data_IF_316662997589
#
_entry.id   IF_316662997589
#
_cell.length_a   1.000
_cell.length_b   1.000
_cell.length_c   1.000
_cell.angle_alpha   90.00
_cell.angle_beta   90.00
_cell.angle_gamma   90.00
#
_symmetry.space_group_name_H-M   'P 1'
#
loop_
_entity.id
_entity.type
_entity.pdbx_description
1 polymer ?
#
# COMPACT_ATOMS: atom_id res chain seq x y z
N UNK A 1 17.52 -29.90 22.04
CA UNK A 1 18.33 -29.05 21.22
C UNK A 1 17.38 -28.88 19.72
N UNK A 2 16.21 -27.99 19.09
CA UNK A 2 15.60 -27.87 18.70
C UNK A 2 16.65 -26.54 17.84
N UNK A 3 18.17 -26.68 16.42
CA UNK A 3 18.43 -25.68 16.12
C UNK A 3 16.90 -24.73 15.51
N UNK A 4 17.16 -23.48 15.58
CA UNK A 4 16.00 -22.31 15.07
C UNK A 4 16.92 -22.42 13.32
N UNK A 5 15.63 -22.49 12.70
CA UNK A 5 15.55 -22.82 11.59
C UNK A 5 15.27 -21.40 10.95
N UNK A 6 16.20 -20.81 10.36
CA UNK A 6 15.86 -19.12 10.14
C UNK A 6 14.54 -18.53 9.41
N UNK A 7 14.01 -17.91 10.30
CA UNK A 7 12.62 -16.90 9.96
C UNK A 7 12.36 -17.41 8.20
N UNK A 8 13.33 -16.75 7.58
CA UNK A 8 12.98 -16.64 5.67
C UNK A 8 12.47 -17.90 5.56
N UNK A 9 12.43 -18.90 5.54
CA UNK A 9 11.77 -20.27 5.05
C UNK A 9 10.18 -20.19 5.23
N UNK A 10 9.44 -19.74 6.19
CA UNK A 10 8.35 -19.43 6.90
C UNK A 10 7.44 -18.13 5.70
N UNK A 11 8.00 -17.41 4.94
CA UNK A 11 7.66 -16.56 4.13
C UNK A 11 7.04 -16.99 2.95
N UNK A 12 5.83 -16.63 2.71
CA UNK A 12 5.21 -16.95 1.52
C UNK A 12 5.56 -16.88 0.34
N UNK A 13 6.47 -16.06 -0.02
CA UNK A 13 7.27 -15.91 -1.09
C UNK A 13 8.33 -16.57 -1.22
N UNK A 14 8.96 -16.99 0.00
CA UNK A 14 9.99 -18.24 0.10
C UNK A 14 9.47 -19.31 -0.46
N UNK A 15 8.20 -20.20 0.03
CA UNK A 15 7.96 -21.24 -0.40
C UNK A 15 7.15 -20.95 -1.96
N UNK A 16 6.82 -19.91 -2.05
CA UNK A 16 6.70 -19.81 -3.86
C UNK A 16 7.71 -20.12 -4.22
N UNK A 17 8.91 -19.27 -4.53
CA UNK A 17 9.94 -19.50 -5.16
C UNK A 17 10.46 -21.29 -4.80
N UNK A 18 10.54 -21.79 -4.08
CA UNK A 18 10.75 -23.58 -3.64
C UNK A 18 9.63 -24.06 -4.61
N UNK A 19 8.59 -23.95 -4.59
CA UNK A 19 7.48 -24.59 -5.05
C UNK A 19 7.86 -24.51 -6.81
N UNK A 20 8.18 -23.09 -7.51
CA UNK A 20 8.55 -22.99 -8.92
C UNK A 20 9.69 -23.23 -8.90
N UNK A 21 11.20 -23.66 -8.26
CA UNK A 21 12.35 -24.38 -8.44
C UNK A 21 11.75 -26.18 -8.52
N UNK A 22 11.30 -26.59 -8.08
CA UNK A 22 10.99 -28.09 -7.72
C UNK A 22 10.01 -28.50 -8.90
N UNK A 23 9.16 -27.66 -9.38
CA UNK A 23 8.46 -27.53 -10.40
C UNK A 23 9.44 -27.61 -12.20
N UNK A 24 10.06 -26.53 -11.86
CA UNK A 24 11.58 -26.54 -12.63
C UNK A 24 12.41 -27.91 -12.76
N UNK A 25 13.03 -28.32 -11.71
CA UNK A 25 13.15 -29.75 -11.46
C UNK A 25 12.20 -31.21 -12.23
N UNK A 26 10.97 -31.16 -11.90
CA UNK A 26 10.40 -31.92 -12.20
C UNK A 26 9.89 -31.57 -14.03
N UNK A 27 9.82 -30.52 -14.53
CA UNK A 27 9.79 -30.27 -16.23
C UNK A 27 11.12 -30.88 -16.75
N UNK A 28 11.61 -30.66 -16.40
CA UNK A 28 13.43 -30.73 -17.12
C UNK A 28 13.95 -32.08 -16.60
N UNK A 29 13.77 -32.84 -15.67
CA UNK A 29 13.83 -34.32 -15.89
C UNK A 29 12.14 -34.93 -16.57
N UNK A 30 11.18 -34.39 -16.41
CA UNK A 30 10.28 -35.15 -17.46
C UNK A 30 10.69 -35.09 -19.15
N UNK A 31 11.01 -33.87 -19.15
CA UNK A 31 11.49 -33.29 -20.91
C UNK A 31 13.15 -34.55 -21.05
N UNK A 32 13.81 -34.87 -20.50
CA UNK A 32 15.24 -35.43 -20.26
C UNK A 32 14.47 -36.71 -20.96
N UNK A 33 13.88 -37.33 -20.30
CA UNK A 33 12.94 -38.91 -20.30
C UNK A 33 12.24 -38.70 -21.26
N UNK A 34 11.57 -37.80 -21.90
CA UNK A 34 10.78 -37.75 -23.03
C UNK A 34 11.61 -37.90 -24.18
N UNK A 35 12.71 -36.97 -24.06
CA UNK A 35 13.70 -36.37 -25.36
C UNK A 35 14.33 -37.99 -25.30
N UNK A 36 14.82 -38.51 -24.33
CA UNK A 36 15.58 -40.32 -24.36
C UNK A 36 14.95 -41.37 -24.77
N UNK A 37 13.24 -41.22 -24.86
CA UNK A 37 11.99 -42.23 -25.07
C UNK A 37 11.70 -41.87 -26.54
N UNK A 38 11.81 -40.68 -27.19
CA UNK A 38 10.97 -40.09 -28.05
C UNK A 38 12.26 -39.14 -29.33
N UNK A 39 13.00 -39.21 -28.55
CA UNK A 39 13.95 -38.42 -29.87
C UNK A 39 13.30 -36.64 -30.13
N UNK A 40 12.21 -36.49 -29.84
CA UNK A 40 11.51 -35.05 -29.83
C UNK A 40 12.05 -33.87 -29.09
N UNK A 41 12.07 -32.69 -29.36
CA UNK A 41 12.36 -31.90 -28.46
C UNK A 41 10.70 -30.81 -28.63
N UNK A 42 10.78 -30.93 -27.22
CA UNK A 42 9.53 -30.26 -26.89
C UNK A 42 9.87 -28.52 -27.01
N UNK A 43 8.72 -27.76 -27.46
CA UNK A 43 8.59 -26.35 -27.59
C UNK A 43 8.91 -25.27 -26.26
N UNK A 44 9.72 -24.65 -25.57
CA UNK A 44 10.02 -23.89 -24.76
C UNK A 44 8.63 -23.26 -23.87
N UNK A 45 7.51 -22.77 -24.96
CA UNK A 45 6.70 -22.23 -24.33
C UNK A 45 5.53 -23.07 -23.68
N UNK A 46 5.32 -24.55 -24.12
CA UNK A 46 5.03 -25.92 -23.52
C UNK A 46 5.43 -26.33 -22.28
N UNK A 47 6.78 -25.85 -22.29
CA UNK A 47 7.59 -26.17 -20.46
C UNK A 47 7.26 -24.98 -19.85
N UNK A 48 7.39 -24.16 -20.37
CA UNK A 48 6.69 -23.32 -19.10
C UNK A 48 4.89 -23.31 -18.87
N UNK A 49 4.36 -23.47 -19.49
CA UNK A 49 3.34 -23.73 -19.26
C UNK A 49 3.15 -24.64 -18.14
N UNK A 50 3.23 -26.12 -18.37
CA UNK A 50 3.62 -27.29 -17.84
C UNK A 50 4.81 -27.05 -16.45
N UNK A 51 5.71 -26.27 -16.52
CA UNK A 51 6.17 -25.53 -15.44
C UNK A 51 4.95 -24.91 -14.28
N UNK A 52 4.64 -23.96 -14.85
CA UNK A 52 3.19 -22.81 -14.00
C UNK A 52 2.16 -23.85 -13.71
N UNK A 53 1.58 -24.87 -14.43
CA UNK A 53 0.48 -25.79 -14.17
C UNK A 53 1.28 -26.82 -12.98
N UNK A 54 2.22 -27.04 -12.86
CA UNK A 54 2.80 -28.17 -11.49
C UNK A 54 2.70 -27.00 -10.49
N UNK A 55 3.63 -25.84 -10.75
CA UNK A 55 4.31 -25.01 -9.83
C UNK A 55 2.73 -24.75 -8.62
N UNK A 56 1.47 -24.54 -9.91
CA UNK A 56 -0.04 -23.70 -8.94
C UNK A 56 -0.70 -24.61 -8.26
N UNK A 57 -0.42 -26.64 -9.13
CA UNK A 57 -0.88 -27.73 -8.29
C UNK A 57 -0.28 -27.96 -6.90
N UNK A 58 0.89 -27.55 -7.03
CA UNK A 58 1.79 -27.73 -5.45
C UNK A 58 1.52 -26.60 -4.81
N UNK A 59 1.23 -25.77 -5.23
CA UNK A 59 1.03 -24.42 -4.41
C UNK A 59 -0.69 -24.44 -3.72
N UNK A 60 -1.69 -25.16 -4.72
CA UNK A 60 -3.10 -25.54 -3.87
C UNK A 60 -2.91 -26.42 -3.31
N UNK A 61 -1.99 -27.71 -2.99
CA UNK A 61 -1.56 -28.62 -2.45
C UNK A 61 -1.02 -28.33 -0.67
N UNK A 62 -0.41 -27.34 -1.21
CA UNK A 62 0.48 -26.84 0.35
C UNK A 62 -0.55 -25.69 0.87
N UNK A 63 -1.54 -25.45 0.65
CA UNK A 63 -2.61 -24.67 0.73
C UNK A 63 -2.23 -23.18 1.08
N UNK A 64 -1.73 -22.80 0.01
CA UNK A 64 -1.03 -21.23 -0.01
C UNK A 64 -2.75 -20.66 -0.17
N UNK A 65 -2.34 -18.93 -0.31
CA UNK A 65 -3.57 -18.48 -0.05
C UNK A 65 -3.78 -18.09 -1.95
N UNK A 66 -5.46 -18.13 -2.10
CA UNK A 66 -5.73 -18.44 -3.80
C UNK A 66 -4.98 -17.33 -4.65
N UNK A 67 -4.61 -16.43 -4.45
CA UNK A 67 -4.00 -15.38 -5.36
C UNK A 67 -2.64 -15.73 -5.26
N UNK A 68 -1.84 -16.73 -4.86
CA UNK A 68 -0.60 -17.42 -4.91
C UNK A 68 -0.66 -18.22 -6.54
N UNK A 69 -1.78 -18.88 -6.89
CA UNK A 69 -2.12 -19.81 -7.80
C UNK A 69 -2.20 -19.03 -9.38
N UNK A 70 -2.24 -17.87 -9.59
CA UNK A 70 -2.27 -17.28 -10.44
C UNK A 70 -1.03 -17.07 -11.01
N UNK A 71 -0.27 -16.59 -9.80
CA UNK A 71 1.15 -15.77 -9.84
C UNK A 71 1.87 -16.95 -10.41
N UNK A 72 1.91 -18.28 -9.44
CA UNK A 72 2.29 -19.26 -10.12
C UNK A 72 2.13 -20.30 -11.57
N UNK A 73 1.42 -19.91 -11.91
CA UNK A 73 0.85 -20.08 -12.72
C UNK A 73 1.60 -19.28 -14.10
N UNK A 74 1.29 -18.38 -14.40
CA UNK A 74 1.82 -17.43 -14.92
C UNK A 74 3.23 -16.86 -15.16
N UNK A 75 4.39 -17.21 -13.86
CA UNK A 75 5.60 -16.71 -13.87
C UNK A 75 6.66 -17.17 -14.61
N UNK A 76 6.37 -18.62 -14.86
CA UNK A 76 7.31 -19.30 -16.14
C UNK A 76 7.11 -18.48 -17.53
N UNK A 77 5.88 -18.88 -17.69
CA UNK A 77 5.03 -18.21 -19.37
C UNK A 77 5.66 -16.56 -19.28
N UNK A 78 5.69 -16.07 -18.37
CA UNK A 78 5.81 -14.47 -18.53
C UNK A 78 7.33 -14.57 -18.26
N UNK A 79 8.24 -15.26 -17.41
CA UNK A 79 9.66 -15.03 -17.76
C UNK A 79 10.19 -15.10 -19.41
N UNK A 80 9.35 -16.50 -20.46
CA UNK A 80 10.02 -17.07 -21.29
C UNK A 80 9.58 -15.40 -22.40
N UNK A 81 8.26 -14.99 -22.11
CA UNK A 81 7.93 -13.92 -22.96
C UNK A 81 8.95 -12.66 -22.72
N UNK A 82 9.45 -12.57 -21.41
CA UNK A 82 10.05 -11.14 -21.34
C UNK A 82 11.89 -11.26 -21.47
N UNK A 83 11.87 -12.99 -21.65
CA UNK A 83 13.09 -12.90 -22.04
C UNK A 83 13.44 -12.79 -23.51
N UNK A 84 12.48 -13.41 -24.26
CA UNK A 84 11.79 -13.52 -25.14
C UNK A 84 11.91 -12.22 -26.52
N UNK A 85 11.53 -11.11 -25.42
CA UNK A 85 11.16 -9.40 -26.16
C UNK A 85 12.36 -8.66 -26.12
N UNK A 86 13.83 -9.82 -25.29
CA UNK A 86 15.02 -9.19 -24.79
C UNK A 86 14.92 -7.53 -24.40
N UNK A 87 14.09 -7.46 -23.28
CA UNK A 87 13.89 -6.04 -22.95
C UNK A 87 15.20 -5.42 -22.14
N UNK A 88 15.29 -4.34 -22.53
CA UNK A 88 16.53 -3.25 -21.94
C UNK A 88 16.66 -3.79 -20.78
N UNK A 89 18.20 -3.91 -19.73
CA UNK A 89 17.87 -4.29 -18.35
C UNK A 89 17.47 -2.98 -17.41
N UNK A 90 17.65 -1.48 -18.07
CA UNK A 90 16.83 -0.56 -17.39
C UNK A 90 15.47 -0.59 -17.36
N UNK A 91 14.93 -0.74 -18.07
CA UNK A 91 13.29 -1.44 -18.06
C UNK A 91 12.96 -1.99 -16.50
N UNK A 92 13.93 -3.09 -15.84
CA UNK A 92 13.47 -3.95 -14.71
C UNK A 92 14.10 -2.98 -13.32
N UNK A 93 15.34 -2.02 -13.98
CA UNK A 93 15.87 -0.79 -12.56
C UNK A 93 15.04 0.06 -12.34
N UNK A 94 14.29 0.55 -13.83
CA UNK A 94 12.81 1.29 -13.26
C UNK A 94 11.74 1.00 -12.99
N UNK A 95 11.08 0.18 -13.21
CA UNK A 95 10.34 -0.85 -12.55
C UNK A 95 10.88 -1.09 -10.87
N UNK A 96 11.81 -1.64 -10.69
CA UNK A 96 12.27 -1.74 -9.27
C UNK A 96 12.09 -0.27 -8.65
N UNK A 97 13.24 1.13 -8.71
CA UNK A 97 12.77 2.26 -8.12
C UNK A 97 11.34 2.73 -8.23
N UNK A 98 10.55 2.42 -9.21
CA UNK A 98 9.45 2.84 -9.35
C UNK A 98 8.32 2.25 -7.84
N UNK A 99 8.43 0.49 -7.94
CA UNK A 99 8.21 0.15 -6.94
C UNK A 99 8.74 0.77 -5.41
N UNK A 100 9.85 0.68 -5.37
CA UNK A 100 10.83 0.98 -4.30
C UNK A 100 10.06 2.70 -3.58
N UNK A 101 10.17 3.58 -4.51
CA UNK A 101 9.41 5.09 -4.28
C UNK A 101 8.01 4.86 -3.77
N UNK A 102 7.34 3.78 -4.17
CA UNK A 102 5.63 4.08 -4.53
C UNK A 102 5.45 2.86 -3.08
N UNK A 103 6.27 1.96 -2.37
CA UNK A 103 5.99 1.27 -1.17
C UNK A 103 7.66 1.68 -0.37
N UNK A 104 8.09 2.47 -0.39
CA UNK A 104 9.02 2.95 0.29
C UNK A 104 9.00 3.23 1.87
N UNK A 105 7.35 3.71 1.99
CA UNK A 105 7.14 3.91 3.65
C UNK A 105 6.61 2.17 3.96
N UNK A 106 5.98 1.36 3.06
CA UNK A 106 6.06 0.17 3.52
C UNK A 106 7.30 -0.53 4.38
N UNK A 107 8.36 -0.54 4.03
CA UNK A 107 9.47 -0.64 4.39
C UNK A 107 9.91 -0.38 5.34
N UNK A 108 9.42 1.27 6.45
CA UNK A 108 10.06 1.68 7.14
C UNK A 108 8.97 1.47 8.33
N UNK A 109 7.69 1.68 7.76
CA UNK A 109 6.01 1.80 8.43
C UNK A 109 5.52 0.89 9.24
N UNK A 110 5.83 -0.12 8.22
CA UNK A 110 4.56 -1.26 7.97
C UNK A 110 3.10 -1.20 7.31
N UNK A 111 2.84 0.63 7.09
CA UNK A 111 1.90 1.11 6.24
C UNK A 111 1.47 0.78 4.91
N UNK A 112 0.97 0.52 4.33
CA UNK A 112 0.55 0.55 2.91
C UNK A 112 -0.32 1.85 2.22
N UNK A 113 -0.10 2.19 1.02
CA UNK A 113 -0.80 3.01 0.68
C UNK A 113 -2.40 2.94 1.05
N UNK A 114 -3.40 4.00 1.65
CA UNK A 114 -4.11 3.78 1.64
C UNK A 114 -4.34 5.12 0.95
N UNK A 115 -6.08 4.90 0.22
CA UNK A 115 -6.02 5.98 -0.66
C UNK A 115 -7.79 5.87 -0.33
N UNK A 116 -7.99 7.14 0.26
CA UNK A 116 -9.77 7.44 0.93
C UNK A 116 -10.30 8.01 -0.88
N UNK A 117 -11.54 8.31 -1.05
CA UNK A 117 -12.61 8.33 -2.49
C UNK A 117 -13.33 9.71 -1.77
N UNK A 118 -13.59 10.51 -3.37
CA UNK A 118 -14.76 11.32 -3.11
C UNK A 118 -15.68 11.43 -2.29
N UNK A 119 -16.17 10.41 -1.92
CA UNK A 119 -17.55 10.09 -0.87
C UNK A 119 -16.88 10.44 0.64
N UNK A 120 -15.86 10.23 0.77
CA UNK A 120 -15.51 9.99 1.94
C UNK A 120 -14.69 12.04 2.69
N UNK A 121 -13.86 11.89 1.20
CA UNK A 121 -13.39 13.49 1.01
C UNK A 121 -15.04 13.77 1.49
N UNK A 122 -15.96 14.34 1.16
CA UNK A 122 -16.88 14.94 1.32
C UNK A 122 -17.35 14.91 2.44
N UNK A 123 -17.99 13.29 3.07
CA UNK A 123 -18.20 13.33 4.61
C UNK A 123 -17.47 14.00 5.13
N UNK A 124 -15.71 14.06 4.95
CA UNK A 124 -15.25 14.44 6.14
C UNK A 124 -15.35 16.65 6.11
N UNK A 125 -15.37 16.94 4.62
CA UNK A 125 -15.95 18.29 4.93
C UNK A 125 -16.65 19.16 5.57
N UNK A 126 -17.56 17.74 5.73
CA UNK A 126 -19.02 18.32 6.58
C UNK A 126 -18.38 18.10 7.83
N UNK A 127 -17.53 17.15 8.21
CA UNK A 127 -17.42 17.33 9.88
C UNK A 127 -16.69 18.63 9.91
N UNK A 128 -16.20 18.96 9.00
CA UNK A 128 -15.45 20.25 9.67
C UNK A 128 -15.58 21.64 10.14
N UNK A 129 -15.07 22.07 11.23
CA UNK A 129 -15.92 23.64 11.82
C UNK A 129 -16.05 24.26 10.67
N UNK A 130 -17.13 25.23 10.60
CA UNK A 130 -17.71 25.97 9.83
C UNK A 130 -16.80 27.96 10.26
N UNK A 131 -15.57 27.35 10.58
CA UNK A 131 -14.56 28.58 10.49
C UNK A 131 -13.63 28.16 9.51
N UNK A 132 -12.88 29.75 9.25
CA UNK A 132 -11.63 29.19 8.61
C UNK A 132 -10.81 28.18 9.81
N UNK A 133 -9.09 27.28 9.00
CA UNK A 133 -9.11 26.61 10.13
C UNK A 133 -7.47 25.96 8.90
N UNK A 134 -6.83 25.57 9.83
CA UNK A 134 -5.76 24.45 9.45
C UNK A 134 -5.92 23.12 9.63
N UNK A 135 -5.87 21.79 8.83
CA UNK A 135 -6.28 20.65 8.36
C UNK A 135 -4.92 20.13 7.99
N UNK A 136 -4.83 18.91 8.67
CA UNK A 136 -3.36 17.87 7.82
C UNK A 136 -4.03 16.60 7.43
N UNK A 137 -3.74 15.90 6.24
CA UNK A 137 -3.48 14.67 6.06
C UNK A 137 -2.30 14.19 6.32
N UNK A 138 -2.58 13.26 7.42
CA UNK A 138 -1.38 12.30 7.41
C UNK A 138 -1.04 11.00 6.94
N UNK A 139 -0.06 11.03 6.03
CA UNK A 139 -0.18 9.68 5.26
C UNK A 139 -0.86 10.13 3.63
N UNK A 140 -1.10 11.56 3.39
CA UNK A 140 -1.51 11.98 2.41
C UNK A 140 -1.71 11.12 1.06
N UNK A 141 -0.83 10.47 1.04
CA UNK A 141 -0.66 9.64 -0.30
C UNK A 141 -0.60 10.40 -2.03
N UNK A 142 -1.33 10.06 -3.09
CA UNK A 142 -1.65 11.04 -4.22
C UNK A 142 -2.12 12.67 -3.66
N UNK A 143 -2.73 12.57 -2.61
CA UNK A 143 -3.14 14.04 -2.09
C UNK A 143 -4.15 14.28 -2.56
N UNK A 144 -5.14 13.73 -2.36
CA UNK A 144 -6.68 13.85 -2.79
C UNK A 144 -7.51 14.24 -2.17
N UNK A 145 -7.72 14.30 -0.58
CA UNK A 145 -8.12 15.09 0.22
C UNK A 145 -7.72 16.40 0.48
N UNK A 146 -6.53 16.61 0.76
CA UNK A 146 -6.13 18.16 0.89
C UNK A 146 -6.25 18.60 -0.29
N UNK A 147 -6.28 18.41 -1.79
CA UNK A 147 -6.51 19.19 -2.91
C UNK A 147 -8.43 19.26 -3.36
N UNK A 148 -8.78 18.60 -2.93
CA UNK A 148 -10.37 18.73 -2.39
C UNK A 148 -11.01 19.36 -1.49
N UNK A 149 -10.24 19.49 -0.37
CA UNK A 149 -10.40 20.59 1.05
C UNK A 149 -9.90 21.94 0.53
N UNK A 150 -8.81 22.07 0.01
CA UNK A 150 -8.34 23.51 -0.73
C UNK A 150 -9.47 24.19 -1.49
N UNK A 151 -9.66 23.35 -2.32
CA UNK A 151 -10.70 23.49 -3.27
C UNK A 151 -12.12 24.42 -3.19
N UNK A 152 -12.56 23.28 -1.72
CA UNK A 152 -14.09 23.59 -1.18
C UNK A 152 -14.09 25.27 -0.55
N UNK A 153 -12.82 24.92 0.23
CA UNK A 153 -12.36 25.77 1.54
C UNK A 153 -11.41 27.00 1.36
N UNK A 154 -11.84 27.76 0.42
CA UNK A 154 -10.78 29.02 -0.13
C UNK A 154 -9.99 29.62 1.20
N UNK A 155 -10.99 29.60 1.53
CA UNK A 155 -10.73 30.39 3.24
C UNK A 155 -9.83 30.01 4.09
N UNK A 156 -9.33 28.23 4.37
CA UNK A 156 -8.91 27.13 5.04
C UNK A 156 -7.56 26.68 4.06
N UNK A 157 -6.34 26.69 5.32
CA UNK A 157 -4.92 26.21 4.65
C UNK A 157 -4.86 24.66 5.23
N UNK A 158 -4.42 23.48 4.11
CA UNK A 158 -5.01 22.24 4.17
C UNK A 158 -3.58 22.08 3.93
N UNK A 159 -3.03 20.32 4.54
CA UNK A 159 -1.59 20.70 3.96
C UNK A 159 -1.59 18.94 3.94
N UNK A 160 -0.85 18.02 3.29
CA UNK A 160 -0.71 16.77 3.27
C UNK A 160 0.97 16.47 4.09
N UNK A 161 1.48 15.33 4.21
CA UNK A 161 2.65 14.75 4.70
C UNK A 161 2.44 13.66 4.56
N UNK A 162 3.45 13.48 3.67
CA UNK A 162 3.41 11.76 3.03
C UNK A 162 5.14 11.56 3.03
N UNK A 163 5.35 10.30 3.77
CA UNK A 163 7.11 9.85 3.91
C UNK A 163 7.35 9.46 2.41
N UNK A 164 6.33 8.44 1.68
CA UNK A 164 6.89 8.12 0.16
C UNK A 164 7.39 9.12 -0.87
N UNK A 165 8.43 9.00 -1.52
CA UNK A 165 8.67 10.03 -2.55
C UNK A 165 8.25 10.17 -3.37
N UNK A 166 7.08 9.15 -4.38
CA UNK A 166 6.14 9.21 -5.41
C UNK A 166 5.39 9.64 -4.81
N UNK A 167 4.23 9.01 -3.95
CA UNK A 167 3.45 9.64 -3.81
C UNK A 167 3.07 11.58 -3.36
N UNK A 168 4.34 11.83 -2.32
CA UNK A 168 4.61 13.14 -2.17
C UNK A 168 4.63 14.16 -3.68
N UNK A 169 5.76 13.88 -4.49
CA UNK A 169 6.06 14.53 -5.57
C UNK A 169 5.05 14.52 -6.72
N UNK A 170 4.02 13.38 -6.57
CA UNK A 170 2.76 13.27 -7.20
C UNK A 170 2.07 14.49 -6.94
N UNK A 171 1.93 14.44 -5.57
CA UNK A 171 0.41 15.31 -4.82
C UNK A 171 1.05 16.86 -4.55
N UNK A 172 2.86 16.99 -4.81
CA UNK A 172 2.95 18.58 -5.19
C UNK A 172 2.81 18.67 -6.46
N UNK A 173 2.77 18.15 -7.52
CA UNK A 173 3.12 18.41 -8.62
C UNK A 173 1.52 18.66 -8.71
N UNK A 174 0.62 18.22 -8.56
CA UNK A 174 -0.84 17.66 -8.86
C UNK A 174 -1.08 19.44 -8.42
N UNK A 175 -0.96 19.85 -6.93
CA UNK A 175 -0.83 21.17 -6.30
C UNK A 175 -0.75 22.03 -7.46
N UNK A 176 0.50 22.44 -8.14
CA UNK A 176 1.26 22.94 -8.46
C UNK A 176 0.71 23.05 -9.98
N UNK A 177 0.38 22.12 -10.72
CA UNK A 177 -0.21 22.17 -12.20
C UNK A 177 -1.70 22.67 -12.26
N UNK A 178 -2.84 22.87 -11.22
CA UNK A 178 -3.68 23.40 -10.55
C UNK A 178 -4.03 24.40 -10.33
N UNK A 179 -2.32 25.21 -9.98
CA UNK A 179 -2.45 26.41 -9.11
C UNK A 179 -3.32 26.11 -7.49
N UNK A 180 -3.13 25.18 -7.14
CA UNK A 180 -3.96 24.73 -5.77
C UNK A 180 -3.21 25.58 -4.54
N UNK A 181 -3.92 25.94 -3.77
CA UNK A 181 -3.51 26.55 -2.35
C UNK A 181 -3.51 25.02 -1.48
N UNK A 182 -3.57 24.27 -1.40
CA UNK A 182 -2.56 22.67 -1.05
C UNK A 182 -1.43 22.69 -0.90
N UNK A 183 -0.51 22.34 0.26
CA UNK A 183 0.93 22.68 0.82
C UNK A 183 1.15 21.08 0.67
N UNK A 184 2.33 20.48 0.30
CA UNK A 184 3.06 19.33 0.33
C UNK A 184 3.83 19.14 0.64
N UNK A 185 4.07 18.52 2.27
CA UNK A 185 5.32 18.28 3.01
C UNK A 185 5.59 16.47 2.65
N UNK A 186 6.90 16.57 2.61
CA UNK A 186 7.95 15.19 2.51
C UNK A 186 8.41 15.20 4.23
N UNK A 187 8.01 13.44 4.53
CA UNK A 187 8.04 13.91 6.09
C UNK A 187 7.62 12.63 6.64
N UNK A 188 8.38 12.43 7.84
CA UNK A 188 7.60 11.71 9.09
C UNK A 188 6.52 13.10 9.82
N UNK A 189 5.03 12.16 9.92
CA UNK A 189 4.20 13.19 10.50
C UNK A 189 4.86 13.37 12.05
N UNK A 190 5.80 11.96 12.61
CA UNK A 190 5.51 11.89 13.88
C UNK A 190 7.02 13.17 14.23
N UNK A 191 7.33 13.40 13.43
CA UNK A 191 8.36 14.69 14.02
C UNK A 191 7.69 16.09 13.48
N UNK A 192 6.15 16.10 12.69
CA UNK A 192 6.04 17.34 12.69
C UNK A 192 4.79 17.77 13.86
N UNK A 193 5.25 18.95 14.25
CA UNK A 193 4.46 19.80 15.32
C UNK A 193 2.89 20.11 15.26
N UNK A 194 1.71 19.26 15.99
CA UNK A 194 0.66 19.31 16.01
C UNK A 194 -0.09 20.55 16.11
N UNK A 195 0.53 21.11 17.28
CA UNK A 195 -0.07 22.44 18.00
C UNK A 195 -0.56 23.65 16.97
N UNK A 196 0.27 23.79 15.67
CA UNK A 196 -0.52 24.69 15.12
C UNK A 196 -1.51 23.99 13.39
N UNK A 197 -2.49 22.85 14.13
CA UNK A 197 -3.47 22.52 13.46
C UNK A 197 -4.81 22.15 14.20
N UNK A 198 -5.66 22.53 13.14
CA UNK A 198 -6.92 22.68 14.26
C UNK A 198 -7.74 21.27 13.73
N UNK A 199 -7.41 20.75 13.09
CA UNK A 199 -7.84 19.25 12.40
C UNK A 199 -6.57 18.36 11.38
N UNK A 200 -6.36 17.16 12.17
CA UNK A 200 -6.19 15.85 11.73
C UNK A 200 -6.85 14.90 11.16
N UNK A 201 -6.30 14.56 9.83
CA UNK A 201 -7.02 13.67 9.42
C UNK A 201 -6.32 12.40 8.84
N UNK A 202 -6.76 11.22 9.20
CA UNK A 202 -5.82 9.83 9.51
C UNK A 202 -6.69 8.80 8.38
N UNK A 203 -5.72 8.59 7.55
CA UNK A 203 -5.89 7.14 7.15
C UNK A 203 -4.96 6.04 6.92
N UNK A 204 -4.27 5.30 7.93
CA UNK A 204 -3.04 4.86 7.73
C UNK A 204 -3.10 3.30 8.22
N UNK A 205 -2.76 2.51 9.51
CA UNK A 205 -2.88 1.50 9.82
C UNK A 205 -3.52 1.33 11.17
N UNK A 206 -3.88 0.39 11.94
CA UNK A 206 -4.56 0.08 13.33
C UNK A 206 -2.88 0.43 14.34
N UNK A 207 -1.63 -0.37 13.87
CA UNK A 207 -0.13 -0.07 14.62
C UNK A 207 -0.07 1.39 14.86
N UNK A 208 -0.38 2.33 13.61
CA UNK A 208 -0.03 3.92 13.82
C UNK A 208 -1.35 4.52 14.99
N UNK A 209 -2.38 4.12 14.86
CA UNK A 209 -2.91 4.55 16.06
C UNK A 209 -3.07 4.48 17.36
N UNK A 210 -2.23 3.88 18.03
CA UNK A 210 -2.34 4.29 20.05
C UNK A 210 -0.64 5.29 19.91
N UNK A 211 -0.13 5.81 18.89
CA UNK A 211 0.68 6.69 19.20
C UNK A 211 0.53 7.54 18.43
N UNK A 212 -0.34 7.84 17.63
CA UNK A 212 -1.00 9.68 16.88
C UNK A 212 -2.44 9.70 17.78
N UNK A 213 -2.62 8.79 18.66
CA UNK A 213 -3.45 8.91 19.78
C UNK A 213 -2.76 9.87 21.05
N UNK A 214 -1.84 9.25 21.22
CA UNK A 214 -0.13 9.95 22.15
C UNK A 214 0.10 11.78 21.98
N UNK A 215 0.25 11.81 20.25
CA UNK A 215 0.74 12.86 19.86
C UNK A 215 -0.41 13.69 19.62
N UNK A 216 -1.62 12.92 19.68
CA UNK A 216 -2.89 13.99 19.15
C UNK A 216 -3.11 15.16 20.49
N UNK A 217 -3.29 13.87 21.59
CA UNK A 217 -3.38 14.70 22.97
C UNK A 217 -2.29 15.42 23.61
N UNK A 218 -1.00 14.97 23.33
CA UNK A 218 0.00 15.99 23.95
C UNK A 218 0.13 17.24 23.12
N UNK A 219 -0.01 17.17 21.75
CA UNK A 219 0.43 18.68 21.35
C UNK A 219 -0.93 19.18 20.42
N UNK A 220 -1.91 18.31 20.14
CA UNK A 220 -3.16 19.40 19.47
C UNK A 220 -3.50 20.55 20.72
N UNK A 221 -4.34 21.53 20.48
CA UNK A 221 -4.83 22.39 21.20
C UNK A 221 -6.50 21.92 20.94
N UNK A 222 -6.81 23.06 22.65
CA UNK A 222 -8.18 22.60 23.04
C UNK A 222 -9.16 23.04 21.66
N UNK A 223 -10.18 21.99 21.51
CA UNK A 223 -11.02 22.44 20.25
C UNK A 223 -10.69 21.54 19.01
N UNK A 224 -8.86 21.25 18.77
CA UNK A 224 -9.20 20.43 17.41
C UNK A 224 -9.72 19.22 16.97
N UNK A 225 -9.36 18.51 16.19
CA UNK A 225 -10.63 17.58 15.34
C UNK A 225 -9.58 16.51 15.12
N UNK A 226 -9.72 15.47 15.84
CA UNK A 226 -9.04 13.96 15.02
C UNK A 226 -10.08 13.09 14.26
N UNK A 227 -10.56 13.06 12.96
CA UNK A 227 -10.82 12.43 12.16
C UNK A 227 -9.74 11.14 11.55
N UNK A 228 -10.53 9.64 12.34
CA UNK A 228 -9.73 8.16 11.42
C UNK A 228 -10.55 7.71 10.46
N UNK A 229 -10.14 7.45 9.33
CA UNK A 229 -10.85 7.08 8.37
C UNK A 229 -10.69 5.07 8.55
N UNK A 230 -11.40 4.45 9.07
CA UNK A 230 -11.32 2.51 8.94
C UNK A 230 -11.44 2.20 10.13
N UNK A 231 -9.86 2.83 10.63
CA UNK A 231 -9.23 2.77 12.01
C UNK A 231 -10.02 3.28 13.37
N UNK A 232 -10.11 2.77 14.32
CA UNK A 232 -10.73 3.57 15.37
C UNK A 232 -9.49 3.45 16.30
N UNK A 233 -9.05 3.67 17.35
CA UNK A 233 -8.44 3.66 18.76
C UNK A 233 -9.21 2.92 19.41
N UNK A 234 -8.63 1.71 19.95
CA UNK A 234 -9.19 0.39 20.33
C UNK A 234 -9.48 0.72 22.04
N UNK A 235 -8.26 1.55 23.02
CA UNK A 235 -8.78 2.59 24.00
C UNK A 235 -9.47 3.62 24.28
N UNK A 236 -9.58 3.81 23.11
CA UNK A 236 -10.71 4.96 23.04
C UNK A 236 -11.77 5.67 22.31
N UNK A 237 -13.30 5.64 22.90
CA UNK A 237 -14.18 5.27 22.09
C UNK A 237 -14.38 7.14 20.90
N UNK A 238 -14.71 6.75 20.28
CA UNK A 238 -14.82 7.76 19.46
C UNK A 238 -15.83 8.60 19.82
N UNK A 239 -15.76 10.07 19.96
CA UNK A 239 -17.43 11.08 20.07
C UNK A 239 -18.05 10.80 19.39
N UNK A 240 -17.78 10.51 17.91
CA UNK A 240 -18.86 10.48 16.88
C UNK A 240 -18.34 9.49 15.65
N UNK A 241 -19.38 8.87 15.48
CA UNK A 241 -18.85 7.52 13.99
C UNK A 241 -20.25 8.12 12.76
N UNK A 242 -19.28 7.77 11.51
CA UNK A 242 -19.96 8.58 10.85
C UNK A 242 -20.09 7.06 9.60
N UNK A 243 -20.91 7.19 8.78
CA UNK A 243 -20.48 5.43 7.55
C UNK A 243 -20.46 6.62 5.96
N UNK A 244 -19.29 7.13 5.52
CA UNK A 244 -19.37 8.01 4.26
C UNK A 244 -20.04 7.16 2.74
N UNK A 245 -19.93 5.67 3.33
CA UNK A 245 -20.36 4.68 2.23
C UNK A 245 -21.46 3.96 2.80
N UNK A 246 -22.26 3.30 2.39
CA UNK A 246 -23.65 2.22 2.66
C UNK A 246 -22.87 1.09 2.78
N UNK A 247 -22.38 0.13 3.98
CA UNK A 247 -21.39 -0.98 4.12
C UNK A 247 -20.34 -0.82 3.76
N UNK A 248 -19.72 0.65 3.61
CA UNK A 248 -18.07 0.87 3.92
C UNK A 248 -17.40 1.06 5.21
N UNK A 249 -16.48 1.46 5.38
CA UNK A 249 -15.77 1.70 6.49
C UNK A 249 -16.09 2.83 7.55
N UNK A 250 -16.03 2.91 8.76
CA UNK A 250 -16.24 4.36 9.46
C UNK A 250 -15.29 5.27 9.09
N UNK A 251 -15.88 6.56 9.50
CA UNK A 251 -14.96 8.02 10.25
C UNK A 251 -15.01 7.52 11.59
N UNK A 252 -14.06 7.65 12.15
CA UNK A 252 -14.05 7.94 13.69
C UNK A 252 -13.67 9.33 14.38
N UNK A 253 -14.38 9.87 15.11
CA UNK A 253 -14.36 11.51 15.50
C UNK A 253 -13.61 11.57 17.33
N UNK A 254 -12.73 12.55 16.79
CA UNK A 254 -11.61 12.50 18.61
C UNK A 254 -12.12 13.89 18.55
N UNK A 255 -12.89 15.00 19.70
CA UNK A 255 -12.51 16.36 20.00
C UNK A 255 -11.36 16.31 21.18
N UNK A 256 -10.42 17.16 20.87
CA UNK A 256 -9.57 17.55 21.95
C UNK A 256 -10.26 18.38 23.04
N UNK A 257 -10.73 17.97 24.14
CA UNK A 257 -10.85 18.65 25.04
C UNK A 257 -9.84 19.20 26.20
#
# INVERSE_FOLDING_TARGET
MSFPFPVSLKAPAVRALLLQLLSFVIVVAGVLLFWRAAGQVLPVWLLAILQGSIAATLTRWRAMASWWLPIQLFFAPALVLVFGWQLPSWIFLLAFLLMLGLYWSTYRTQVPLYLSGQRVWHAVNQLLPERPLRGIDIGSGLGGLVLDLARRRPDSRFFGIELAPLPWLFSWLRARLRGSSACFLRGDYQTLDFSSFDVVFAYLSPVAMPPLWAKFQAEMPVGALLVSYEFAIEEHPADEIHQPIKAGPYLYVWHKH
#
